data_IF_151315746093
#
_entry.id   IF_151315746093
#
_cell.length_a   1.000
_cell.length_b   1.000
_cell.length_c   1.000
_cell.angle_alpha   90.00
_cell.angle_beta   90.00
_cell.angle_gamma   90.00
#
_symmetry.space_group_name_H-M   'P 1'
#
loop_
_entity.id
_entity.type
_entity.pdbx_description
1 polymer ?
#
# COMPACT_ATOMS: atom_id res chain seq x y z
N UNK A 1 9.38 -2.96 21.90
CA UNK A 1 9.37 -3.91 22.91
C UNK A 1 8.12 -4.46 23.72
N UNK A 2 8.13 -4.65 24.94
CA UNK A 2 6.89 -5.80 24.85
C UNK A 2 5.33 -4.58 25.06
N UNK A 3 5.28 -3.58 25.44
CA UNK A 3 4.26 -2.95 25.49
C UNK A 3 3.64 -2.58 24.28
N UNK A 4 4.81 -1.93 23.51
CA UNK A 4 4.32 -1.97 22.03
C UNK A 4 3.54 -3.18 21.15
N UNK A 5 3.88 -4.44 21.93
CA UNK A 5 3.54 -5.91 20.87
C UNK A 5 2.33 -5.93 21.44
N UNK A 6 2.15 -4.91 22.98
CA UNK A 6 0.34 -5.66 23.61
C UNK A 6 -0.60 -4.11 22.79
N UNK A 7 0.30 -3.33 22.49
CA UNK A 7 -0.78 -2.38 22.20
C UNK A 7 -0.96 -2.74 20.35
N UNK A 8 0.04 -3.28 20.05
CA UNK A 8 -0.07 -3.51 18.48
C UNK A 8 -1.35 -4.78 18.78
N UNK A 9 -1.54 -5.50 19.48
CA UNK A 9 -2.42 -7.20 19.84
C UNK A 9 -3.48 -6.25 19.85
N UNK A 10 -3.72 -5.00 20.90
CA UNK A 10 -5.24 -4.51 20.78
C UNK A 10 -5.51 -3.97 20.10
N UNK A 11 -4.72 -3.29 18.77
CA UNK A 11 -5.06 -3.10 17.35
C UNK A 11 -5.84 -3.89 17.12
N UNK A 12 -4.48 -4.76 16.63
CA UNK A 12 -5.45 -6.58 15.53
C UNK A 12 -6.45 -6.72 15.84
N UNK A 13 -6.65 -6.96 17.66
CA UNK A 13 -8.06 -7.55 17.88
C UNK A 13 -9.35 -6.59 17.38
N UNK A 14 -9.25 -5.23 17.94
CA UNK A 14 -10.45 -4.43 17.64
C UNK A 14 -10.81 -4.86 16.26
N UNK A 15 -9.70 -4.71 15.23
CA UNK A 15 -9.67 -5.05 13.67
C UNK A 15 -10.75 -6.08 13.43
N UNK A 16 -9.73 -7.52 14.12
CA UNK A 16 -10.42 -8.60 14.27
C UNK A 16 -12.13 -8.63 14.61
N UNK A 17 -12.48 -7.48 15.62
CA UNK A 17 -13.81 -7.75 16.27
C UNK A 17 -14.81 -6.92 15.28
N UNK A 18 -14.26 -5.70 14.45
CA UNK A 18 -14.89 -5.24 14.04
C UNK A 18 -15.53 -6.05 12.35
N UNK A 19 -14.42 -7.33 11.98
CA UNK A 19 -14.93 -7.84 10.84
C UNK A 19 -15.19 -8.95 11.26
N UNK A 20 -15.42 -9.70 12.25
CA UNK A 20 -15.97 -10.48 12.49
C UNK A 20 -17.67 -10.21 12.91
N UNK A 21 -17.94 -9.08 13.14
CA UNK A 21 -19.04 -8.41 13.89
C UNK A 21 -19.84 -8.66 12.44
N UNK A 22 -18.77 -7.89 11.24
CA UNK A 22 -19.56 -7.99 9.87
C UNK A 22 -19.95 -9.24 9.24
N UNK A 23 -19.75 -10.21 9.71
CA UNK A 23 -19.58 -12.06 8.92
C UNK A 23 -18.31 -11.84 8.34
N UNK A 24 -17.48 -11.33 8.49
CA UNK A 24 -15.90 -11.94 7.68
C UNK A 24 -15.30 -13.39 7.93
N UNK A 25 -14.56 -13.88 7.46
CA UNK A 25 -13.78 -14.62 7.96
C UNK A 25 -12.50 -14.72 7.96
N UNK A 26 -11.63 -14.30 9.24
CA UNK A 26 -10.19 -14.44 9.12
C UNK A 26 -9.83 -15.87 8.44
N UNK A 27 -8.56 -15.26 7.55
CA UNK A 27 -7.76 -16.27 6.72
C UNK A 27 -5.99 -15.75 7.16
N UNK A 28 -5.28 -16.73 6.86
CA UNK A 28 -3.73 -16.56 6.88
C UNK A 28 -3.40 -17.49 5.38
N UNK A 29 -2.75 -16.74 4.44
CA UNK A 29 -2.11 -16.72 3.60
C UNK A 29 -0.09 -17.37 3.64
N UNK A 30 0.21 -17.47 2.50
CA UNK A 30 1.87 -16.81 3.02
C UNK A 30 2.18 -15.82 2.36
N UNK A 31 3.42 -15.51 3.32
CA UNK A 31 3.94 -14.39 3.12
C UNK A 31 5.28 -14.21 2.00
N UNK A 32 5.96 -15.15 1.48
CA UNK A 32 6.45 -15.81 0.43
C UNK A 32 6.30 -16.43 -0.91
N UNK A 33 5.50 -16.08 -1.86
CA UNK A 33 4.72 -16.77 -2.87
C UNK A 33 5.63 -16.54 -4.21
N UNK A 34 5.73 -17.37 -5.33
CA UNK A 34 6.36 -17.32 -6.45
C UNK A 34 5.82 -16.33 -7.60
N UNK A 35 6.84 -15.65 -7.96
CA UNK A 35 6.96 -14.18 -9.02
C UNK A 35 5.74 -14.65 -9.78
N UNK A 36 5.54 -15.58 -10.28
CA UNK A 36 4.32 -15.91 -11.24
C UNK A 36 2.84 -15.49 -10.67
N UNK A 37 2.93 -15.21 -9.63
CA UNK A 37 1.75 -15.06 -8.69
C UNK A 37 1.72 -13.31 -9.03
N UNK A 38 2.76 -12.77 -8.57
CA UNK A 38 2.87 -11.25 -8.44
C UNK A 38 3.32 -10.78 -10.08
N UNK A 39 3.28 -11.22 -11.15
CA UNK A 39 3.62 -10.98 -12.48
C UNK A 39 1.97 -11.28 -13.01
N UNK A 40 1.01 -12.44 -12.26
CA UNK A 40 -0.28 -12.73 -12.84
C UNK A 40 -1.40 -11.18 -12.42
N UNK A 41 -0.80 -10.79 -11.50
CA UNK A 41 -1.77 -9.71 -10.79
C UNK A 41 -0.73 -8.29 -10.82
N UNK A 42 0.28 -7.92 -11.57
CA UNK A 42 0.74 -6.76 -12.30
C UNK A 42 1.90 -6.06 -11.47
N UNK A 43 1.85 -6.57 -10.25
CA UNK A 43 2.91 -6.39 -8.99
C UNK A 43 4.70 -6.08 -9.52
N UNK A 44 4.83 -6.90 -10.21
CA UNK A 44 6.02 -7.54 -11.36
C UNK A 44 6.62 -5.89 -11.82
N UNK A 45 5.43 -5.88 -12.55
CA UNK A 45 5.42 -5.02 -13.63
C UNK A 45 5.71 -3.29 -13.50
N UNK A 46 4.87 -3.20 -12.61
CA UNK A 46 3.94 -1.64 -12.21
C UNK A 46 4.27 -1.03 -10.89
N UNK A 47 4.53 -2.22 -10.02
CA UNK A 47 4.86 -1.67 -8.53
C UNK A 47 6.49 -1.05 -7.99
N UNK A 48 6.41 0.18 -8.85
CA UNK A 48 7.98 0.42 -8.39
C UNK A 48 7.88 1.82 -7.64
N UNK A 49 8.54 2.90 -7.37
CA UNK A 49 8.82 4.40 -7.13
C UNK A 49 9.84 4.95 -8.12
N UNK A 50 9.37 6.01 -8.89
CA UNK A 50 10.30 7.22 -9.72
C UNK A 50 11.08 7.19 -8.92
N UNK A 51 12.83 7.00 -8.92
CA UNK A 51 13.88 7.45 -8.12
C UNK A 51 14.85 8.47 -9.34
N UNK A 52 15.05 9.41 -8.17
CA UNK A 52 16.53 9.90 -9.06
C UNK A 52 17.83 10.16 -7.71
N UNK A 53 18.91 10.08 -8.73
CA UNK A 53 20.21 9.79 -7.87
C UNK A 53 21.11 11.40 -8.09
N UNK A 54 21.63 11.24 -6.94
CA UNK A 54 22.51 12.50 -6.89
C UNK A 54 24.18 12.26 -7.44
N UNK A 55 24.54 12.94 -8.10
CA UNK A 55 25.73 12.95 -9.18
C UNK A 55 27.03 13.17 -8.41
N UNK A 56 26.60 13.94 -6.90
CA UNK A 56 27.87 14.35 -6.19
C UNK A 56 28.26 12.75 -4.79
N UNK A 57 26.86 12.80 -4.16
CA UNK A 57 26.74 11.86 -3.22
C UNK A 57 26.19 10.22 -3.42
N UNK A 58 26.05 9.95 -4.77
CA UNK A 58 25.42 8.93 -5.08
C UNK A 58 23.54 8.47 -4.45
N UNK A 59 23.55 9.62 -3.34
CA UNK A 59 22.44 9.44 -2.93
C UNK A 59 21.24 9.21 -3.53
N UNK A 60 20.24 8.35 -3.06
CA UNK A 60 18.83 7.93 -4.16
C UNK A 60 17.52 8.64 -3.35
N UNK A 61 16.81 9.06 -4.03
CA UNK A 61 15.70 10.00 -3.64
C UNK A 61 14.42 9.29 -4.91
N UNK A 62 13.27 9.48 -4.06
CA UNK A 62 11.68 9.51 -4.47
C UNK A 62 11.83 10.96 -5.35
N UNK A 63 11.52 10.96 -6.56
CA UNK A 63 11.83 12.17 -7.49
C UNK A 63 10.06 12.75 -7.05
N UNK A 64 9.44 12.29 -7.40
CA UNK A 64 8.04 12.65 -6.54
C UNK A 64 7.94 13.93 -5.04
N UNK A 65 8.85 12.86 -4.19
CA UNK A 65 8.57 13.44 -2.90
C UNK A 65 9.38 14.29 -2.60
N UNK A 66 10.38 14.32 -2.96
CA UNK A 66 10.98 15.61 -3.52
C UNK A 66 11.05 16.89 -3.59
N UNK A 67 9.97 16.92 -5.14
CA UNK A 67 9.22 17.92 -5.21
C UNK A 67 8.42 18.28 -4.75
N UNK A 68 7.50 17.22 -4.27
CA UNK A 68 6.28 17.89 -3.00
C UNK A 68 6.90 18.31 -1.47
N UNK A 69 7.82 17.91 -1.34
CA UNK A 69 8.48 18.61 0.00
C UNK A 69 8.83 19.61 0.06
N UNK A 70 9.48 20.70 -0.94
CA UNK A 70 10.07 21.73 -1.41
C UNK A 70 9.08 22.77 -1.73
N UNK A 71 7.87 22.10 -2.30
CA UNK A 71 6.59 22.82 -3.29
C UNK A 71 5.23 22.45 -3.07
N UNK A 72 4.14 23.22 -2.70
CA UNK A 72 2.66 22.69 -2.85
C UNK A 72 2.57 22.22 -3.94
N UNK A 73 2.91 20.95 -4.39
CA UNK A 73 2.55 20.12 -5.52
C UNK A 73 1.78 19.04 -5.68
N UNK A 74 1.22 18.68 -6.07
CA UNK A 74 0.93 16.84 -5.97
C UNK A 74 2.01 16.51 -7.34
N UNK A 75 2.97 15.75 -7.12
CA UNK A 75 3.69 15.23 -8.41
C UNK A 75 3.65 13.92 -8.55
N UNK A 76 2.56 13.10 -8.21
CA UNK A 76 2.41 11.64 -8.18
C UNK A 76 2.14 11.83 -9.72
N UNK A 77 1.02 12.39 -10.22
CA UNK A 77 0.26 12.68 -11.59
C UNK A 77 1.16 13.05 -12.89
N UNK A 78 2.20 13.52 -12.71
CA UNK A 78 3.32 14.04 -13.64
C UNK A 78 4.22 12.92 -14.12
N UNK A 79 4.04 13.50 -15.63
CA UNK A 79 5.11 12.28 -16.72
C UNK A 79 6.42 12.27 -15.90
N UNK A 80 7.19 11.37 -16.53
CA UNK A 80 8.30 11.23 -15.90
C UNK A 80 9.24 12.34 -16.77
N UNK A 81 9.26 12.91 -18.06
CA UNK A 81 9.59 14.43 -18.74
C UNK A 81 9.12 15.68 -17.81
N UNK A 82 7.69 15.40 -17.48
CA UNK A 82 7.16 16.95 -17.08
C UNK A 82 8.04 16.48 -15.33
N UNK A 83 7.93 15.58 -14.54
CA UNK A 83 8.91 15.46 -13.54
C UNK A 83 10.23 15.97 -13.47
N UNK A 84 11.31 15.48 -14.45
CA UNK A 84 12.32 16.23 -15.02
C UNK A 84 12.27 17.17 -15.02
N UNK A 85 11.86 17.78 -15.95
CA UNK A 85 11.58 19.43 -16.45
C UNK A 85 11.57 20.14 -14.98
N UNK A 86 10.88 20.01 -14.46
CA UNK A 86 10.12 20.41 -13.10
C UNK A 86 11.78 20.45 -11.79
N UNK A 87 11.82 19.49 -11.60
CA UNK A 87 12.98 19.47 -11.22
C UNK A 87 14.45 20.29 -11.74
N UNK A 88 14.55 20.12 -13.36
CA UNK A 88 15.73 21.40 -13.71
C UNK A 88 15.49 23.08 -13.62
N UNK A 89 13.92 23.53 -13.40
CA UNK A 89 13.58 24.27 -14.04
C UNK A 89 13.65 25.24 -12.61
N UNK A 90 13.32 24.55 -11.51
CA UNK A 90 13.07 25.41 -9.84
C UNK A 90 14.61 24.73 -9.46
N UNK A 91 15.69 24.12 -10.37
CA UNK A 91 16.89 23.83 -9.89
C UNK A 91 17.64 22.95 -8.28
N UNK A 92 15.90 22.09 -8.41
CA UNK A 92 15.79 21.50 -7.11
C UNK A 92 17.34 20.39 -6.95
N UNK A 93 18.34 21.08 -5.54
CA UNK A 93 19.44 20.25 -5.59
C UNK A 93 18.87 19.09 -4.28
N UNK A 94 19.93 18.25 -4.40
CA UNK A 94 20.16 17.31 -3.31
C UNK A 94 20.09 17.16 -1.64
N UNK A 95 19.28 17.23 -0.76
CA UNK A 95 18.92 17.39 0.29
C UNK A 95 19.97 17.79 1.12
N UNK A 96 20.90 16.08 0.62
CA UNK A 96 21.90 15.67 1.80
C UNK A 96 23.12 16.36 1.45
N UNK A 97 23.79 16.85 0.09
CA UNK A 97 24.97 17.44 -0.01
C UNK A 97 24.79 18.76 -1.05
N UNK A 98 23.49 19.30 -1.19
CA UNK A 98 23.12 20.06 -2.08
C UNK A 98 23.63 19.88 -3.89
N UNK A 99 24.27 19.19 -4.24
CA UNK A 99 24.60 18.34 -5.17
C UNK A 99 23.50 18.42 -6.51
N UNK A 100 24.03 18.64 -7.82
CA UNK A 100 23.17 18.53 -8.44
C UNK A 100 22.57 16.37 -8.87
N UNK A 101 21.38 16.60 -9.57
CA UNK A 101 21.24 15.70 -9.52
C UNK A 101 21.36 15.06 -11.12
N UNK A 102 21.58 13.55 -11.39
CA UNK A 102 21.53 12.93 -12.57
C UNK A 102 20.00 13.30 -13.04
N UNK A 103 20.68 13.94 -14.58
CA UNK A 103 19.90 14.26 -15.19
C UNK A 103 18.30 12.82 -15.81
N UNK A 104 18.36 12.10 -15.32
CA UNK A 104 17.70 10.48 -15.69
C UNK A 104 17.02 9.93 -14.30
N UNK A 105 15.28 9.93 -14.75
CA UNK A 105 14.68 8.75 -13.62
C UNK A 105 14.79 7.39 -13.89
N UNK A 106 14.86 6.77 -12.86
CA UNK A 106 15.21 5.67 -12.76
C UNK A 106 13.82 4.58 -11.92
N UNK A 107 13.33 3.45 -12.30
CA UNK A 107 12.55 2.67 -11.49
C UNK A 107 13.12 1.90 -11.10
N UNK A 108 12.33 1.94 -9.30
CA UNK A 108 13.20 1.23 -8.17
C UNK A 108 11.65 0.17 -7.65
N UNK A 109 12.06 -1.25 -7.66
CA UNK A 109 11.16 -1.89 -7.47
C UNK A 109 10.82 -2.26 -6.01
N UNK A 110 9.79 -2.26 -6.02
CA UNK A 110 8.76 -2.13 -4.37
C UNK A 110 8.67 -3.83 -3.80
N UNK A 111 8.84 -4.50 -4.50
CA UNK A 111 8.95 -5.93 -4.52
C UNK A 111 10.56 -6.17 -4.22
N UNK A 112 10.24 -7.01 -2.56
CA UNK A 112 11.50 -7.37 -2.01
C UNK A 112 11.50 -8.94 -2.25
N UNK A 113 12.49 -9.05 -3.62
CA UNK A 113 12.76 -10.25 -4.18
C UNK A 113 13.53 -11.32 -3.19
N UNK A 114 13.28 -12.63 -3.53
CA UNK A 114 13.73 -13.71 -2.70
C UNK A 114 14.00 -15.01 -3.85
N UNK A 115 14.51 -15.90 -3.05
CA UNK A 115 14.83 -17.24 -4.10
C UNK A 115 14.34 -18.64 -3.25
N UNK A 116 13.74 -19.19 -3.51
CA UNK A 116 13.02 -20.74 -2.66
C UNK A 116 13.02 -21.70 -3.39
N UNK A 117 13.82 -22.83 -3.28
CA UNK A 117 14.51 -23.95 -3.94
C UNK A 117 14.67 -23.57 -5.31
N UNK A 118 15.81 -23.00 -5.44
CA UNK A 118 16.23 -22.19 -6.63
C UNK A 118 15.09 -21.17 -7.66
N UNK A 119 13.99 -21.19 -7.30
CA UNK A 119 12.79 -20.33 -8.20
C UNK A 119 12.71 -18.89 -7.37
N UNK A 120 12.26 -17.86 -8.40
CA UNK A 120 12.29 -17.12 -8.19
C UNK A 120 11.03 -16.28 -7.69
N UNK A 121 10.97 -16.15 -6.56
CA UNK A 121 9.88 -15.60 -5.41
C UNK A 121 9.84 -14.36 -4.86
N UNK A 122 8.97 -13.87 -4.28
CA UNK A 122 9.01 -12.32 -3.54
C UNK A 122 7.99 -12.39 -2.19
N UNK A 123 8.20 -11.77 -1.53
CA UNK A 123 7.40 -11.15 -0.44
C UNK A 123 6.51 -10.47 -0.74
N UNK A 124 4.95 -11.04 0.24
CA UNK A 124 3.95 -10.10 -0.55
C UNK A 124 4.14 -8.61 -0.17
N UNK A 125 3.63 -7.75 -0.99
CA UNK A 125 3.93 -6.29 -0.79
C UNK A 125 2.24 -5.71 0.08
N UNK A 126 1.62 -6.90 0.01
CA UNK A 126 0.21 -6.13 0.43
C UNK A 126 -0.77 -7.87 0.97
N UNK A 127 -1.76 -7.50 1.02
CA UNK A 127 -2.28 -9.14 1.89
C UNK A 127 -3.82 -9.39 0.86
N UNK A 128 -3.97 -8.10 -0.10
CA UNK A 128 -5.54 -8.52 -0.58
C UNK A 128 -5.33 -9.59 -1.49
N UNK A 129 -3.99 -9.20 -2.35
CA UNK A 129 -4.01 -10.87 -3.10
C UNK A 129 -3.68 -11.89 -2.61
N UNK A 130 -3.66 -12.35 -1.66
CA UNK A 130 -3.70 -13.79 -0.70
C UNK A 130 -4.99 -13.98 -0.51
N UNK A 131 -5.78 -13.20 -0.59
CA UNK A 131 -7.54 -13.28 -0.72
C UNK A 131 -8.06 -13.74 -1.60
N UNK A 132 -7.49 -12.98 -2.74
CA UNK A 132 -8.22 -13.86 -4.39
C UNK A 132 -7.92 -15.23 -4.61
N UNK A 133 -6.74 -15.21 -4.23
CA UNK A 133 -5.92 -16.80 -4.33
C UNK A 133 -6.86 -17.76 -4.03
N UNK A 134 -7.37 -17.91 -2.77
CA UNK A 134 -8.30 -18.97 -2.71
C UNK A 134 -10.13 -18.62 -2.89
N UNK A 135 -9.95 -18.06 -3.98
CA UNK A 135 -11.50 -17.70 -3.76
C UNK A 135 -12.30 -19.18 -3.94
N UNK A 136 -12.33 -19.52 -5.14
CA UNK A 136 -13.03 -20.65 -5.48
C UNK A 136 -13.29 -21.68 -4.38
N UNK A 137 -12.37 -21.69 -3.46
CA UNK A 137 -12.45 -22.30 -1.88
C UNK A 137 -12.92 -21.94 -1.26
N UNK A 138 -13.42 -20.41 -0.70
CA UNK A 138 -13.79 -19.64 -0.20
C UNK A 138 -15.10 -19.96 -0.85
N UNK A 139 -15.81 -19.77 -1.80
CA UNK A 139 -16.82 -19.53 -2.21
C UNK A 139 -17.72 -20.58 -2.09
N UNK A 140 -16.84 -21.72 -1.98
CA UNK A 140 -17.21 -23.68 -1.63
C UNK A 140 -17.72 -23.32 -0.39
N UNK A 141 -16.69 -22.71 0.58
CA UNK A 141 -16.82 -23.13 2.20
C UNK A 141 -17.87 -21.98 2.54
N UNK A 142 -18.36 -20.86 1.77
CA UNK A 142 -19.49 -20.50 2.33
C UNK A 142 -21.20 -20.83 1.23
N UNK A 143 -20.80 -22.04 0.88
CA UNK A 143 -21.91 -22.95 -0.11
C UNK A 143 -22.64 -22.20 -1.28
N UNK A 144 -21.32 -21.91 -1.76
CA UNK A 144 -21.37 -20.77 -3.26
C UNK A 144 -23.03 -19.86 -2.79
N UNK A 145 -22.75 -18.92 -1.91
CA UNK A 145 -23.45 -18.06 -2.10
C UNK A 145 -22.64 -16.74 -1.65
N UNK A 146 -23.19 -15.48 -2.09
CA UNK A 146 -22.51 -14.19 -2.23
C UNK A 146 -23.65 -13.12 -1.99
N UNK A 147 -23.33 -12.03 -0.95
CA UNK A 147 -21.61 -11.90 -0.73
C UNK A 147 -21.19 -13.01 0.31
N UNK A 148 -20.32 -12.64 0.31
CA UNK A 148 -18.91 -13.26 1.66
C UNK A 148 -17.94 -12.28 1.64
N UNK A 149 -17.80 -12.14 3.11
CA UNK A 149 -16.29 -11.71 3.37
C UNK A 149 -15.31 -12.63 4.18
N UNK A 150 -14.48 -12.01 3.72
CA UNK A 150 -12.91 -12.35 4.24
C UNK A 150 -11.79 -11.35 4.49
N UNK A 151 -10.92 -11.88 5.50
CA UNK A 151 -10.18 -10.84 6.10
C UNK A 151 -8.78 -11.51 6.48
N UNK A 152 -7.73 -10.39 6.48
CA UNK A 152 -6.39 -11.07 6.59
C UNK A 152 -5.52 -10.08 7.40
N UNK A 153 -5.36 -10.20 8.78
CA UNK A 153 -4.06 -9.46 9.33
C UNK A 153 -2.86 -10.47 9.12
N UNK A 154 -1.72 -9.76 8.65
CA UNK A 154 -0.58 -10.02 8.71
C UNK A 154 0.76 -9.21 8.34
N UNK A 155 2.01 -9.80 8.21
CA UNK A 155 3.15 -9.00 7.46
C UNK A 155 3.06 -8.54 6.31
N UNK A 156 3.43 -7.35 5.78
CA UNK A 156 3.28 -6.98 4.27
C UNK A 156 4.89 -6.65 4.34
N UNK A 157 5.66 -6.33 3.27
CA UNK A 157 6.98 -5.80 3.06
C UNK A 157 7.17 -5.52 1.74
N UNK A 158 7.32 -4.22 1.94
CA UNK A 158 8.17 -2.98 0.58
C UNK A 158 9.77 -2.83 0.87
N UNK A 159 10.53 -2.85 -0.51
CA UNK A 159 11.66 -2.05 -0.53
C UNK A 159 11.91 -0.82 -0.50
N UNK A 160 11.23 -0.06 0.72
CA UNK A 160 11.13 1.17 0.53
C UNK A 160 12.70 1.88 0.41
N UNK A 161 12.66 3.42 -0.43
CA UNK A 161 13.74 3.58 -0.99
C UNK A 161 14.48 4.04 0.40
N UNK A 162 14.01 5.21 1.49
CA UNK A 162 14.15 5.97 2.43
C UNK A 162 13.18 5.83 4.08
N UNK A 163 13.35 4.22 4.46
CA UNK A 163 12.54 4.38 5.67
C UNK A 163 12.55 4.98 6.81
N UNK A 164 12.38 6.16 6.62
CA UNK A 164 13.34 7.35 7.61
C UNK A 164 12.52 8.08 8.55
N UNK A 165 10.85 7.34 8.18
CA UNK A 165 10.41 7.87 9.35
C UNK A 165 9.90 7.65 10.38
N UNK A 166 10.97 7.43 11.44
CA UNK A 166 10.44 6.31 13.04
C UNK A 166 9.69 4.66 12.69
N UNK A 167 9.23 4.47 13.48
CA UNK A 167 7.96 3.66 13.08
C UNK A 167 6.82 3.64 12.07
N UNK A 168 6.96 5.19 11.42
CA UNK A 168 5.90 5.15 9.94
C UNK A 168 5.89 4.44 8.78
N UNK A 169 7.32 4.62 8.52
CA UNK A 169 7.48 3.74 7.28
C UNK A 169 8.87 2.89 7.79
N UNK A 170 8.50 1.61 7.25
CA UNK A 170 8.91 0.41 7.23
C UNK A 170 9.13 -0.07 5.79
N UNK A 171 9.99 -1.27 5.57
CA UNK A 171 10.06 -2.13 4.56
C UNK A 171 9.27 -3.77 4.98
N UNK A 172 8.98 -3.62 6.54
CA UNK A 172 8.02 -5.05 7.05
C UNK A 172 7.41 -3.79 8.32
N UNK A 173 5.97 -4.00 7.50
CA UNK A 173 5.00 -3.68 8.72
C UNK A 173 3.60 -4.57 8.55
N UNK A 174 2.77 -3.99 9.40
CA UNK A 174 1.37 -5.11 9.32
C UNK A 174 0.23 -4.10 8.79
N UNK A 175 -0.52 -5.03 7.95
CA UNK A 175 -1.55 -4.80 7.49
C UNK A 175 -3.04 -5.59 7.55
N UNK A 176 -4.00 -5.29 7.65
CA UNK A 176 -5.38 -5.63 7.93
C UNK A 176 -5.97 -4.97 6.59
N UNK A 177 -6.85 -6.01 5.69
CA UNK A 177 -7.06 -5.66 4.46
C UNK A 177 -8.72 -6.91 4.67
N UNK A 178 -9.46 -6.51 4.39
CA UNK A 178 -10.84 -7.48 4.40
C UNK A 178 -11.76 -6.94 2.76
N UNK A 179 -12.15 -8.24 1.99
CA UNK A 179 -12.41 -8.18 0.88
C UNK A 179 -13.67 -8.45 0.92
N UNK A 180 -15.13 -7.64 0.24
CA UNK A 180 -16.42 -8.64 0.17
C UNK A 180 -16.65 -9.00 -1.44
N UNK A 181 -17.04 -10.14 -1.80
CA UNK A 181 -17.15 -10.70 -2.58
C UNK A 181 -18.48 -10.52 -3.08
N UNK A 182 -18.65 -9.91 -3.77
CA UNK A 182 -20.50 -9.50 -4.20
C UNK A 182 -20.64 -10.19 -5.89
N UNK A 183 -21.95 -10.48 -5.96
CA UNK A 183 -22.50 -10.48 -7.26
C UNK A 183 -22.44 -9.01 -7.73
N UNK A 184 -21.84 -8.81 -9.35
CA UNK A 184 -21.81 -7.69 -9.89
C UNK A 184 -22.86 -7.21 -10.06
N UNK A 185 -24.32 -8.00 -10.37
CA UNK A 185 -25.39 -7.66 -10.72
C UNK A 185 -26.35 -7.11 -9.88
N UNK A 186 -25.61 -7.58 -8.40
CA UNK A 186 -26.17 -7.21 -7.55
C UNK A 186 -25.24 -6.07 -6.74
N UNK A 187 -24.43 -5.21 -7.80
CA UNK A 187 -23.76 -3.95 -7.05
C UNK A 187 -24.39 -2.71 -6.15
N UNK A 188 -25.42 -2.21 -7.34
CA UNK A 188 -26.57 -1.28 -6.46
C UNK A 188 -27.34 -1.79 -5.44
N UNK A 189 -27.84 -3.10 -5.50
CA UNK A 189 -28.78 -3.39 -4.60
C UNK A 189 -28.95 -3.62 -3.20
N UNK A 190 -27.45 -3.28 -2.79
CA UNK A 190 -26.95 -3.68 -1.27
C UNK A 190 -27.86 -3.41 -0.13
N UNK A 191 -28.69 -4.14 0.65
CA UNK A 191 -29.82 -3.89 1.67
C UNK A 191 -29.32 -2.85 2.98
N UNK A 192 -27.36 -3.08 2.97
CA UNK A 192 -26.58 -2.74 4.39
C UNK A 192 -26.83 -1.56 4.34
N UNK A 193 -26.84 -0.87 2.57
CA UNK A 193 -26.54 0.59 2.30
C UNK A 193 -27.52 1.31 2.56
N UNK A 194 -28.97 0.77 2.85
CA UNK A 194 -30.25 1.90 2.87
C UNK A 194 -30.29 1.91 4.37
N UNK A 195 -29.67 1.20 5.14
CA UNK A 195 -29.58 1.31 6.27
C UNK A 195 -28.70 2.65 6.87
N UNK A 196 -27.69 3.04 5.81
CA UNK A 196 -26.86 4.24 6.66
C UNK A 196 -26.33 5.21 5.76
N UNK A 197 -27.24 5.08 4.68
CA UNK A 197 -27.02 6.12 3.09
C UNK A 197 -27.57 7.28 3.94
N UNK A 198 -28.62 7.31 4.43
CA UNK A 198 -28.38 9.31 5.01
C UNK A 198 -27.13 9.14 6.36
N UNK A 199 -26.39 8.83 6.97
CA UNK A 199 -25.92 9.12 8.26
C UNK A 199 -25.16 9.88 7.82
N UNK A 200 -24.83 11.20 8.96
CA UNK A 200 -24.02 12.43 8.51
C UNK A 200 -23.11 12.06 9.30
N UNK A 201 -21.70 11.85 8.75
CA UNK A 201 -20.84 11.02 9.31
C UNK A 201 -19.46 12.87 9.76
N UNK A 202 -19.50 13.34 10.85
CA UNK A 202 -18.69 14.20 11.18
C UNK A 202 -17.27 14.84 10.44
N UNK A 203 -17.28 14.91 9.28
CA UNK A 203 -16.06 15.31 9.18
C UNK A 203 -14.80 16.11 9.12
N UNK A 204 -13.75 16.40 9.86
CA UNK A 204 -12.89 17.31 10.14
C UNK A 204 -11.66 17.32 8.64
N UNK A 205 -12.03 17.99 7.62
CA UNK A 205 -10.76 17.80 6.76
C UNK A 205 -9.70 18.90 7.54
N UNK A 206 -8.42 18.52 6.56
CA UNK A 206 -7.62 19.74 6.51
C UNK A 206 -7.79 21.10 6.31
N UNK A 207 -8.38 21.87 5.89
CA UNK A 207 -8.99 22.98 5.69
C UNK A 207 -9.72 23.43 6.60
N UNK A 208 -10.49 22.87 7.29
CA UNK A 208 -11.21 23.49 8.40
C UNK A 208 -10.55 22.74 9.70
N UNK A 209 -9.27 22.53 10.12
CA UNK A 209 -8.34 22.27 11.06
C UNK A 209 -7.21 23.53 10.47
N UNK A 210 -6.98 23.95 9.46
CA UNK A 210 -5.94 24.75 9.47
C UNK A 210 -6.59 26.45 9.71
N UNK A 211 -8.46 26.55 9.44
CA UNK A 211 -9.11 27.76 9.80
C UNK A 211 -9.56 27.40 11.21
N UNK A 212 -9.01 26.81 12.22
CA UNK A 212 -9.09 26.45 13.69
C UNK A 212 -11.07 26.50 13.73
N UNK A 213 -11.87 25.52 13.24
CA UNK A 213 -13.07 25.30 13.37
C UNK A 213 -13.74 24.13 13.41
#
# INVERSE_FOLDING_TARGET
GPLGKLLKNKVENSVRHVFNFNNFRELEGPTIMPDKVWKASGHLGTFSDRIITCSKCNAVFRADKIVEEKFDVSADGFSDSKLLDFIREKKINCPSCSGRFIDKLERQSLMMKTKVAGQDASLRPETATVTYLPFIRMYQYFRKKLPFGVFQIGKAYRNEISPRQSVLRGREFTQAEGQLFIDPKEKDNWEKFDSVKEEKLPLWDYTLQDAGK
#
